data_IF_211985430088
#
_entry.id   IF_211985430088
#
_cell.length_a   1.000
_cell.length_b   1.000
_cell.length_c   1.000
_cell.angle_alpha   90.00
_cell.angle_beta   90.00
_cell.angle_gamma   90.00
#
_symmetry.space_group_name_H-M   'P 1'
#
loop_
_entity.id
_entity.type
_entity.pdbx_description
1 polymer ?
#
# COMPACT_ATOMS: atom_id res chain seq x y z
N UNK A 1 12.67 31.74 22.88
CA UNK A 1 12.10 31.74 21.83
C UNK A 1 11.67 30.34 21.20
N UNK A 2 10.31 29.55 21.04
CA UNK A 2 10.32 28.82 20.58
C UNK A 2 9.60 28.99 19.13
N UNK A 3 9.85 28.92 18.26
CA UNK A 3 9.10 29.18 16.65
C UNK A 3 8.17 28.23 16.88
N UNK A 4 7.34 28.84 16.09
CA UNK A 4 5.69 28.22 15.88
C UNK A 4 6.73 27.19 14.41
N UNK A 5 6.55 26.06 14.76
CA UNK A 5 6.21 24.78 13.46
C UNK A 5 4.96 24.58 13.07
N UNK A 6 4.96 25.03 11.99
CA UNK A 6 4.08 25.33 10.52
C UNK A 6 3.89 24.45 10.41
N UNK A 7 3.05 22.99 10.79
CA UNK A 7 3.26 22.23 10.13
C UNK A 7 2.29 21.80 8.94
N UNK A 8 2.73 21.30 8.06
CA UNK A 8 1.59 21.52 6.58
C UNK A 8 0.83 20.49 6.98
N UNK A 9 -0.75 20.38 5.80
CA UNK A 9 -1.57 19.35 6.17
C UNK A 9 -0.90 18.02 5.69
N UNK A 10 0.19 17.96 4.58
CA UNK A 10 0.94 16.62 4.24
C UNK A 10 1.65 16.18 5.54
N UNK A 11 2.19 17.24 6.22
CA UNK A 11 2.68 16.85 7.82
C UNK A 11 1.99 16.42 8.75
N UNK A 12 1.04 16.69 8.65
CA UNK A 12 -0.86 16.20 9.81
C UNK A 12 -0.58 14.87 8.93
N UNK A 13 -1.12 14.31 8.19
CA UNK A 13 -1.38 13.43 7.40
C UNK A 13 -0.27 12.49 7.60
N UNK A 14 1.10 12.40 7.74
CA UNK A 14 2.17 11.74 7.86
C UNK A 14 1.94 10.54 9.20
N UNK A 15 0.62 9.60 8.85
CA UNK A 15 0.73 8.42 10.16
C UNK A 15 -0.63 8.66 10.09
N UNK A 16 -1.60 9.06 9.74
CA UNK A 16 -2.94 9.27 9.78
C UNK A 16 -3.61 8.47 8.51
N UNK A 17 -4.15 7.01 8.96
CA UNK A 17 -4.83 6.47 8.31
C UNK A 17 -5.80 6.64 7.42
N UNK A 18 -5.90 7.21 6.06
CA UNK A 18 -7.10 7.15 4.93
C UNK A 18 -7.15 5.87 4.48
N UNK A 19 -8.04 5.21 4.20
CA UNK A 19 -8.80 4.00 3.97
C UNK A 19 -9.29 4.35 2.46
N UNK A 20 -8.89 3.78 1.86
CA UNK A 20 -9.36 3.92 -0.26
C UNK A 20 -10.21 2.51 -0.15
N UNK A 21 -11.37 2.37 -0.84
CA UNK A 21 -11.55 1.18 -1.51
C UNK A 21 -10.87 0.73 -2.65
N UNK A 22 -11.24 -0.61 -2.74
CA UNK A 22 -10.61 -1.59 -4.09
C UNK A 22 -10.87 -0.71 -5.64
N UNK A 23 -9.73 -0.25 -6.28
CA UNK A 23 -9.78 0.50 -7.06
C UNK A 23 -9.87 2.11 -7.21
N UNK A 24 -9.85 2.02 -5.98
CA UNK A 24 -10.29 4.47 -5.83
C UNK A 24 -8.39 4.44 -5.60
N UNK A 25 -8.30 5.66 -5.55
CA UNK A 25 -6.90 6.24 -5.38
C UNK A 25 -6.46 6.39 -3.94
N UNK A 26 -5.21 5.91 -3.63
CA UNK A 26 -4.77 6.51 -2.14
C UNK A 26 -3.19 7.28 -2.05
N UNK A 27 -3.49 8.14 -1.60
CA UNK A 27 -2.12 9.45 -1.93
C UNK A 27 -1.62 9.17 -0.45
N UNK A 28 -0.16 9.04 -0.62
CA UNK A 28 0.88 8.39 0.18
C UNK A 28 2.12 9.19 0.21
N UNK A 29 2.90 8.93 1.19
CA UNK A 29 3.98 9.63 1.44
C UNK A 29 5.15 8.32 1.27
N UNK A 30 6.38 8.75 0.63
CA UNK A 30 7.69 7.84 1.13
C UNK A 30 7.75 7.67 2.71
N UNK A 31 8.20 6.80 3.24
CA UNK A 31 8.35 6.14 4.44
C UNK A 31 7.11 6.10 5.35
N UNK A 32 5.67 6.08 4.55
CA UNK A 32 4.57 6.00 4.97
C UNK A 32 4.53 4.39 5.01
N UNK A 33 3.65 3.08 5.61
CA UNK A 33 2.97 2.07 5.41
C UNK A 33 1.58 2.17 5.11
N UNK A 34 1.20 0.87 4.03
CA UNK A 34 -0.07 0.68 3.36
C UNK A 34 -0.62 -0.64 4.04
N UNK A 35 -1.54 -0.57 4.70
CA UNK A 35 -1.78 -2.00 5.09
C UNK A 35 -2.90 -2.36 4.04
N UNK A 36 -2.77 -3.69 3.38
CA UNK A 36 -3.44 -4.00 2.65
C UNK A 36 -4.77 -5.48 2.77
N UNK A 37 -5.92 -4.84 2.88
CA UNK A 37 -6.97 -5.94 3.02
C UNK A 37 -6.90 -6.57 2.52
N UNK A 38 -7.33 -8.46 2.77
CA UNK A 38 -7.31 -9.27 1.66
C UNK A 38 -8.45 -9.75 2.01
N UNK A 39 -9.10 -10.63 1.39
CA UNK A 39 -10.14 -11.98 2.21
C UNK A 39 -9.97 -13.05 1.08
N UNK A 40 -9.62 -14.21 1.70
CA UNK A 40 -9.69 -15.46 0.65
C UNK A 40 -11.20 -16.44 1.00
N UNK A 41 -11.71 -17.51 0.53
CA UNK A 41 -11.92 -18.54 0.93
C UNK A 41 -10.90 -19.52 0.63
N UNK A 42 -11.37 -20.65 1.77
CA UNK A 42 -9.76 -21.83 1.65
C UNK A 42 -10.69 -22.76 2.54
N UNK A 43 -9.87 -23.90 1.34
CA UNK A 43 -10.88 -25.53 1.75
C UNK A 43 -9.78 -26.42 1.06
N UNK A 44 -9.18 -27.37 2.02
CA UNK A 44 -8.12 -28.07 1.99
C UNK A 44 -7.03 -28.50 3.20
N UNK A 45 -5.98 -29.51 3.54
CA UNK A 45 -5.52 -29.46 4.24
C UNK A 45 -4.67 -28.83 4.86
N UNK A 46 -4.61 -28.26 6.49
CA UNK A 46 -3.14 -27.87 6.72
C UNK A 46 -1.87 -27.18 6.08
N UNK A 47 -1.91 -25.83 5.58
CA UNK A 47 -1.14 -25.21 4.63
C UNK A 47 -0.57 -24.07 5.21
N UNK A 48 1.21 -24.09 5.06
CA UNK A 48 1.47 -22.99 5.65
C UNK A 48 1.98 -21.97 4.15
N UNK A 49 2.02 -21.04 3.70
CA UNK A 49 2.43 -20.14 2.52
C UNK A 49 2.76 -18.82 2.68
N UNK A 50 3.07 -18.06 2.23
CA UNK A 50 3.20 -16.26 2.04
C UNK A 50 2.50 -15.31 1.33
N UNK A 51 1.84 -14.73 1.78
CA UNK A 51 0.98 -13.02 0.96
C UNK A 51 2.74 -12.79 0.54
N UNK A 52 2.79 -12.29 -0.76
CA UNK A 52 3.47 -11.27 -1.18
C UNK A 52 2.55 -10.21 -1.76
N UNK A 53 2.73 -8.99 -1.61
CA UNK A 53 2.51 -7.78 -1.71
C UNK A 53 3.07 -6.81 -2.62
N UNK A 54 2.84 -6.24 -3.46
CA UNK A 54 3.92 -5.30 -4.21
C UNK A 54 3.07 -4.22 -4.80
N UNK A 55 4.29 -3.06 -5.22
CA UNK A 55 3.54 -1.89 -5.90
C UNK A 55 4.06 -1.71 -7.00
N UNK A 56 4.18 -1.20 -7.81
CA UNK A 56 4.64 -0.90 -9.20
C UNK A 56 4.24 -0.62 -10.58
N UNK A 57 4.85 -0.67 -11.60
CA UNK A 57 3.90 -0.24 -13.04
C UNK A 57 3.85 -1.60 -13.72
N UNK A 58 2.66 -1.66 -14.37
CA UNK A 58 2.24 -2.81 -14.96
C UNK A 58 2.11 -2.20 -16.42
N UNK A 59 3.45 -2.78 -17.43
CA UNK A 59 3.61 -2.70 -18.91
C UNK A 59 3.05 -3.86 -19.34
N UNK A 60 4.18 -4.37 -20.37
CA UNK A 60 3.74 -5.86 -21.10
C UNK A 60 3.38 -6.25 -19.35
N UNK A 61 4.54 -6.59 -18.52
CA UNK A 61 4.36 -7.10 -17.00
C UNK A 61 4.20 -6.31 -15.79
N UNK A 62 3.72 -6.86 -14.96
CA UNK A 62 3.81 -6.04 -13.55
C UNK A 62 5.97 -5.65 -13.46
N UNK A 63 6.25 -4.83 -13.42
CA UNK A 63 7.40 -4.71 -13.30
C UNK A 63 7.85 -4.21 -11.36
N UNK A 64 8.04 -5.19 -11.39
CA UNK A 64 8.35 -5.63 -9.18
C UNK A 64 10.17 -4.88 -9.04
N UNK A 65 10.34 -3.59 -8.61
CA UNK A 65 11.04 -2.99 -8.00
C UNK A 65 11.16 -3.63 -6.64
N UNK A 66 12.45 -4.25 -6.29
CA UNK A 66 12.71 -4.79 -5.52
C UNK A 66 12.24 -4.58 -3.70
N UNK A 67 12.43 -3.07 -3.90
CA UNK A 67 12.53 -2.10 -2.71
C UNK A 67 10.63 -1.85 -2.84
N UNK A 68 9.92 -2.82 -3.18
CA UNK A 68 8.09 -1.92 -3.16
C UNK A 68 7.42 -3.78 -2.90
N UNK A 69 8.17 -4.20 -2.07
CA UNK A 69 7.19 -5.18 -1.99
C UNK A 69 7.41 -5.94 -0.32
N UNK A 70 6.49 -6.46 0.19
CA UNK A 70 6.21 -7.09 1.28
C UNK A 70 5.98 -8.54 1.81
N UNK A 71 6.52 -9.55 2.22
CA UNK A 71 6.21 -11.08 2.32
C UNK A 71 5.99 -11.21 3.82
N UNK A 72 4.69 -11.58 3.41
CA UNK A 72 4.33 -12.04 5.24
C UNK A 72 3.67 -13.73 5.23
N UNK A 73 4.34 -14.37 6.38
CA UNK A 73 4.02 -15.69 6.33
C UNK A 73 2.57 -15.81 6.47
N UNK A 74 1.67 -16.44 6.28
CA UNK A 74 0.07 -17.06 6.01
C UNK A 74 -0.51 -18.64 6.20
N UNK A 75 -1.04 -18.88 7.38
CA UNK A 75 -1.38 -20.36 7.29
C UNK A 75 -2.54 -20.55 7.41
N UNK A 76 -3.04 -21.56 6.43
CA UNK A 76 -4.63 -22.12 6.39
C UNK A 76 -5.04 -23.44 7.45
N UNK A 77 -5.91 -23.57 8.26
CA UNK A 77 -6.21 -24.71 9.06
C UNK A 77 -6.62 -25.62 7.87
N UNK A 78 -6.74 -27.34 8.03
CA UNK A 78 -7.48 -27.98 7.44
C UNK A 78 -8.78 -27.98 7.85
N UNK A 79 -9.70 -27.54 6.50
CA UNK A 79 -11.09 -27.47 6.35
C UNK A 79 -11.69 -28.91 5.65
N UNK A 80 -12.50 -28.69 5.24
CA UNK A 80 -13.46 -30.14 4.69
C UNK A 80 -14.47 -29.08 4.09
N UNK A 81 -14.57 -27.64 4.81
CA UNK A 81 -15.91 -26.61 4.31
C UNK A 81 -15.04 -25.31 3.74
N UNK A 82 -15.58 -25.07 2.57
CA UNK A 82 -15.26 -23.32 2.61
C UNK A 82 -14.78 -22.06 3.89
N UNK A 83 -13.81 -22.03 4.62
CA UNK A 83 -13.79 -20.72 5.03
C UNK A 83 -13.15 -19.19 4.86
N UNK A 84 -13.53 -18.66 5.25
CA UNK A 84 -12.98 -17.19 4.71
C UNK A 84 -11.93 -17.12 6.11
N UNK A 85 -11.07 -16.40 5.43
CA UNK A 85 -9.45 -15.60 5.71
C UNK A 85 -9.69 -14.53 5.77
N UNK A 86 -9.61 -13.61 6.30
CA UNK A 86 -9.34 -11.93 6.37
C UNK A 86 -7.84 -11.79 7.06
N UNK A 87 -6.96 -11.42 5.34
CA UNK A 87 -5.61 -11.01 6.06
C UNK A 87 -5.06 -9.92 5.93
N UNK A 88 -4.02 -9.14 6.63
CA UNK A 88 -3.75 -7.54 6.17
C UNK A 88 -2.40 -8.11 6.52
N UNK A 89 -2.02 -7.24 4.90
CA UNK A 89 -0.57 -7.23 4.97
C UNK A 89 -0.41 -5.51 4.73
N UNK A 90 0.66 -5.32 5.53
CA UNK A 90 1.73 -4.19 5.76
C UNK A 90 2.61 -3.75 4.33
N UNK A 91 2.75 -2.85 3.77
CA UNK A 91 3.30 -2.86 2.68
C UNK A 91 4.56 -1.08 2.52
N UNK A 92 5.75 -1.43 3.06
CA UNK A 92 6.49 -0.19 3.15
C UNK A 92 6.60 0.76 1.68
N UNK A 93 6.25 1.51 1.83
CA UNK A 93 6.40 2.75 0.81
C UNK A 93 7.55 3.80 0.31
N UNK A 94 8.36 2.64 -0.07
CA UNK A 94 10.11 3.58 -0.91
C UNK A 94 10.08 3.56 -2.20
N UNK A 95 11.63 3.12 -2.49
CA UNK A 95 11.87 4.21 -4.19
C UNK A 95 11.51 5.21 -4.14
N UNK A 96 11.55 5.27 -5.78
CA UNK A 96 11.30 6.77 -6.43
C UNK A 96 9.50 7.19 -6.07
N UNK A 97 9.40 8.44 -6.08
CA UNK A 97 7.92 9.55 -5.86
C UNK A 97 7.48 8.94 -7.50
N UNK A 98 6.20 9.26 -7.81
CA UNK A 98 5.46 9.00 -8.96
C UNK A 98 3.96 9.25 -8.45
N UNK A 99 2.93 9.05 -9.76
CA UNK A 99 1.96 8.99 -9.93
C UNK A 99 1.53 7.84 -10.78
N UNK A 100 0.07 7.01 -10.01
CA UNK A 100 -0.13 6.09 -10.76
C UNK A 100 0.81 4.61 -10.66
N UNK A 101 0.88 4.04 -9.40
CA UNK A 101 1.11 2.97 -9.22
C UNK A 101 0.73 1.92 -8.99
N UNK A 102 0.39 1.14 -9.43
CA UNK A 102 -0.33 -0.37 -9.65
C UNK A 102 0.05 -0.87 -8.61
N UNK A 103 -0.83 -1.86 -7.78
CA UNK A 103 -0.81 -2.60 -6.87
C UNK A 103 -1.44 -4.29 -6.92
N UNK A 104 -0.78 -4.97 -6.73
CA UNK A 104 -0.92 -6.45 -6.78
C UNK A 104 -0.98 -7.35 -5.73
N UNK A 105 -1.52 -9.00 -5.60
CA UNK A 105 -0.87 -9.57 -4.29
C UNK A 105 -1.15 -10.71 -4.89
N UNK A 106 -0.14 -11.77 -4.46
CA UNK A 106 -0.01 -12.96 -4.59
C UNK A 106 -0.15 -14.49 -3.46
N UNK A 107 -0.63 -15.64 -3.29
CA UNK A 107 -0.11 -16.40 -2.30
C UNK A 107 0.90 -17.13 -3.39
N UNK A 108 2.03 -17.39 -2.53
CA UNK A 108 3.51 -18.03 -2.49
C UNK A 108 3.75 -19.24 -1.52
N UNK A 109 4.49 -20.29 -2.08
CA UNK A 109 4.69 -21.05 -1.12
C UNK A 109 3.78 -22.08 -1.10
N UNK A 110 2.99 -22.37 -1.56
CA UNK A 110 1.84 -23.52 -1.37
C UNK A 110 2.17 -24.26 -2.14
N UNK A 111 1.65 -25.47 -2.69
CA UNK A 111 1.39 -26.60 -3.56
C UNK A 111 0.50 -26.30 -4.68
N UNK A 112 1.71 -26.23 -5.91
CA UNK A 112 0.93 -25.63 -7.76
C UNK A 112 2.35 -24.38 -7.90
N UNK A 113 1.33 -24.02 -8.99
CA UNK A 113 1.85 -22.16 -9.08
C UNK A 113 0.88 -21.06 -8.15
N UNK A 114 1.98 -20.28 -8.20
CA UNK A 114 1.41 -19.11 -7.12
C UNK A 114 0.18 -18.23 -7.88
N UNK A 115 -0.88 -18.25 -6.90
CA UNK A 115 -2.12 -17.33 -7.47
C UNK A 115 -2.07 -16.28 -6.88
N UNK A 116 -2.64 -15.81 -8.25
CA UNK A 116 -2.41 -14.16 -8.11
C UNK A 116 -4.22 -13.36 -8.25
N UNK A 117 -4.11 -12.42 -7.33
CA UNK A 117 -5.17 -11.35 -6.79
C UNK A 117 -5.10 -10.69 -8.55
N UNK A 118 -6.66 -10.21 -8.86
CA UNK A 118 -6.14 -9.34 -9.82
C UNK A 118 -5.71 -7.90 -9.46
N UNK A 119 -4.38 -7.40 -10.64
CA UNK A 119 -4.05 -6.15 -10.34
C UNK A 119 -4.91 -4.78 -10.39
N UNK A 120 -4.61 -3.97 -9.53
CA UNK A 120 -5.57 -2.99 -9.69
C UNK A 120 -4.86 -2.08 -10.36
N UNK A 121 -4.95 -1.08 -11.21
CA UNK A 121 -4.43 -0.20 -11.70
C UNK A 121 -4.22 1.26 -11.47
N UNK A 122 -3.09 2.13 -11.48
CA UNK A 122 -3.59 3.38 -10.87
C UNK A 122 -3.76 3.62 -9.71
N UNK A 123 -3.27 2.65 -9.18
CA UNK A 123 -4.12 3.20 -6.95
C UNK A 123 -3.36 3.72 -6.34
N UNK A 124 -2.00 3.94 -6.57
CA UNK A 124 -1.03 4.85 -5.72
C UNK A 124 -0.52 5.75 -6.59
N UNK A 125 -0.88 7.10 -5.40
CA UNK A 125 0.24 7.97 -5.73
C UNK A 125 1.53 8.04 -4.57
N UNK A 126 2.81 8.06 -5.03
CA UNK A 126 3.79 8.17 -4.13
C UNK A 126 4.29 9.44 -4.21
N UNK A 127 3.93 10.35 -2.89
CA UNK A 127 4.76 11.74 -2.98
C UNK A 127 6.33 11.61 -2.20
N UNK A 128 7.55 12.10 -2.99
CA UNK A 128 8.88 12.45 -1.90
C UNK A 128 8.74 13.42 -1.90
N UNK A 129 8.31 14.64 -2.22
CA UNK A 129 8.68 15.85 -1.99
C UNK A 129 7.14 16.31 -1.37
N UNK A 130 7.52 18.14 -0.22
CA UNK A 130 6.20 19.04 -0.26
C UNK A 130 5.86 19.71 -1.32
N UNK A 131 4.23 19.49 -1.68
CA UNK A 131 3.95 20.33 -2.35
C UNK A 131 3.41 21.59 -2.24
N UNK A 132 3.68 22.48 -2.89
CA UNK A 132 2.99 24.02 -2.13
C UNK A 132 1.85 24.11 -3.39
N UNK A 133 0.55 24.76 -2.93
CA UNK A 133 -0.33 25.10 -3.86
C UNK A 133 -0.41 26.45 -3.07
N UNK A 134 -1.34 27.63 -3.71
CA UNK A 134 -2.12 28.97 -3.42
C UNK A 134 -1.05 29.63 -2.64
N UNK A 135 0.22 29.77 -2.41
CA UNK A 135 1.19 30.25 -2.19
C UNK A 135 1.17 31.88 -2.14
N UNK A 136 0.65 32.91 -1.26
CA UNK A 136 0.33 33.69 -1.62
C UNK A 136 0.30 34.67 0.03
N UNK A 137 0.78 35.86 -0.54
CA UNK A 137 0.71 37.35 0.99
C UNK A 137 -0.84 37.36 1.20
N UNK A 138 -1.16 36.64 1.99
CA UNK A 138 -2.87 37.39 2.57
C UNK A 138 -2.79 38.42 3.50
N UNK A 139 -1.84 38.94 3.77
CA UNK A 139 -1.57 40.12 5.00
C UNK A 139 -0.59 40.56 4.97
N UNK A 140 -0.35 42.10 5.36
CA UNK A 140 0.92 42.47 5.80
C UNK A 140 1.09 43.94 6.65
N UNK A 141 1.48 43.97 7.66
CA UNK A 141 1.27 44.99 8.92
C UNK A 141 2.80 45.44 9.02
N UNK A 142 2.46 46.91 9.95
CA UNK A 142 3.83 47.37 10.51
C UNK A 142 3.75 47.20 12.00
N UNK A 143 5.39 46.85 12.40
CA UNK A 143 5.64 47.03 13.56
C UNK A 143 6.10 48.00 14.17
#
# INVERSE_FOLDING_TARGET
MYGLRINTIESLLQGIGVAALPGEKLTVMVGDTVRVHLAVEYRGPAIDGEIHVSYGRQDTWFNEDGNKQSDTPVHFDQSMDWVPYEIACDVPIGGSPGSNYDLYVKIMGVPGPDIFSPTLLNVLDVLGVAEFRDFEITSYEKV
#
